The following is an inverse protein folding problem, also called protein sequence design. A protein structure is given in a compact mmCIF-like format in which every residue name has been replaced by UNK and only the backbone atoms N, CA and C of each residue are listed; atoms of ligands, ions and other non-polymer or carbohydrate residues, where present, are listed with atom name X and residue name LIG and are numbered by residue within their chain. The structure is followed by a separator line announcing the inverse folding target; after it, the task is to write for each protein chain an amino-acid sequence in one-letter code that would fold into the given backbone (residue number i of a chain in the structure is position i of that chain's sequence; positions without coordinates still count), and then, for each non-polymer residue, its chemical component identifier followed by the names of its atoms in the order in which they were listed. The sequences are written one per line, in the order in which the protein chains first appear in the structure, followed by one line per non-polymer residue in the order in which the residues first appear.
data_IF_382687002604
#
_entry.id   IF_382687002604
#
_cell.length_a   1.000
_cell.length_b   1.000
_cell.length_c   1.000
_cell.angle_alpha   90.00
_cell.angle_beta   90.00
_cell.angle_gamma   90.00
#
_symmetry.space_group_name_H-M   'P 1'
#
loop_
_entity.id
_entity.type
_entity.pdbx_description
1 polymer ?
#
# COMPACT_ATOMS: atom_id res chain seq x y z
N UNK A 1 -3.10 -3.72 1.80
CA UNK A 1 -4.20 -3.63 3.05
C UNK A 1 -5.16 -4.02 2.50
N UNK A 2 -5.58 -5.38 3.11
CA UNK A 2 -7.12 -5.68 2.81
C UNK A 2 -8.18 -5.08 3.40
N UNK A 3 -8.98 -4.90 2.32
CA UNK A 3 -10.32 -3.76 2.34
C UNK A 3 -11.33 -5.21 3.61
N UNK A 4 -11.45 -6.14 3.76
CA UNK A 4 -12.08 -7.05 4.66
C UNK A 4 -10.95 -7.72 5.71
N UNK A 5 -10.88 -7.03 6.72
CA UNK A 5 -10.62 -7.86 7.70
C UNK A 5 -11.59 -7.57 9.38
N UNK A 6 -11.34 -8.71 10.28
CA UNK A 6 -11.68 -8.95 11.33
C UNK A 6 -11.71 -7.92 12.10
N UNK A 7 -12.59 -7.04 13.26
CA UNK A 7 -11.65 -6.14 14.13
C UNK A 7 -11.85 -5.07 13.56
N UNK A 8 -11.10 -4.59 12.96
CA UNK A 8 -11.14 -3.29 11.51
C UNK A 8 -11.10 -3.58 10.49
N UNK A 9 -11.53 -2.35 9.89
CA UNK A 9 -11.48 -2.03 8.41
C UNK A 9 -10.03 -1.86 7.68
N UNK A 10 -9.43 -2.42 6.74
CA UNK A 10 -9.00 -1.37 6.10
C UNK A 10 -8.57 -0.41 5.71
N UNK A 11 -10.08 0.36 5.03
CA UNK A 11 -10.03 1.74 5.46
C UNK A 11 -9.26 2.53 5.92
N UNK A 12 -9.80 2.47 8.08
CA UNK A 12 -9.37 2.89 8.35
C UNK A 12 -8.01 2.60 9.14
N UNK A 13 -7.45 1.23 8.97
CA UNK A 13 -6.39 0.75 9.15
C UNK A 13 -5.06 1.59 7.55
N UNK A 14 -6.03 2.24 6.46
CA UNK A 14 -5.30 2.66 5.45
C UNK A 14 -5.18 4.26 6.26
N UNK A 15 -5.78 4.99 6.73
CA UNK A 15 -6.09 6.66 7.12
C UNK A 15 -5.29 6.17 8.37
N UNK A 16 -4.68 5.10 9.49
CA UNK A 16 -3.92 5.20 10.58
C UNK A 16 -2.36 5.69 10.08
N UNK A 17 -2.26 4.39 9.17
CA UNK A 17 -1.00 4.57 8.95
C UNK A 17 -0.95 5.75 7.88
N UNK A 18 -1.40 6.79 6.99
CA UNK A 18 -0.93 7.44 6.26
C UNK A 18 -1.03 9.02 7.40
N UNK A 19 -1.95 8.96 8.74
CA UNK A 19 -2.05 9.82 9.71
C UNK A 19 -0.32 9.53 10.10
N UNK A 20 0.43 8.20 10.19
CA UNK A 20 1.90 8.41 11.08
C UNK A 20 2.55 8.06 9.87
N UNK A 21 2.51 8.07 8.55
CA UNK A 21 3.48 8.46 7.69
C UNK A 21 2.65 8.85 6.27
N UNK A 22 2.39 9.88 5.98
CA UNK A 22 2.42 10.60 4.74
C UNK A 22 2.64 10.04 3.49
N UNK A 23 4.26 9.39 3.83
CA UNK A 23 4.91 8.89 2.68
C UNK A 23 4.48 7.68 1.99
N UNK A 24 3.89 6.79 2.91
CA UNK A 24 3.69 5.47 2.87
C UNK A 24 2.89 5.05 1.59
N UNK A 25 3.35 4.04 1.06
CA UNK A 25 2.62 3.92 0.20
C UNK A 25 1.69 2.46 0.01
N UNK A 26 0.20 2.52 0.15
CA UNK A 26 -0.94 1.60 0.89
C UNK A 26 -1.63 0.31 -0.91
N UNK A 27 -1.18 -0.10 -1.04
CA UNK A 27 -1.97 -0.99 -2.13
C UNK A 27 -2.94 -1.58 -1.53
N UNK A 28 -4.32 -1.38 -1.57
CA UNK A 28 -5.84 -1.87 -1.27
C UNK A 28 -5.68 -3.18 -2.09
N UNK A 29 -6.31 -4.84 -1.47
CA UNK A 29 -6.43 -5.43 -1.83
C UNK A 29 -7.82 -6.32 -1.37
N UNK A 30 -8.69 -6.39 -2.42
CA UNK A 30 -10.12 -6.94 -1.78
C UNK A 30 -10.71 -7.95 -2.59
N UNK A 31 -11.34 -9.02 -1.74
CA UNK A 31 -12.52 -9.55 -2.86
C UNK A 31 -13.74 -9.65 -3.53
N UNK A 32 -14.21 -7.97 -2.94
CA UNK A 32 -15.42 -7.38 -3.16
C UNK A 32 -15.03 -5.78 -3.33
N UNK A 33 -15.31 -5.27 -4.41
CA UNK A 33 -14.77 -3.69 -5.04
C UNK A 33 -16.16 -3.14 -4.16
N UNK A 34 -17.55 -3.98 -4.42
CA UNK A 34 -19.05 -3.02 -4.54
C UNK A 34 -18.96 -2.04 -3.32
N UNK A 35 -19.19 -0.50 -3.54
CA UNK A 35 -19.22 0.33 -2.69
C UNK A 35 -18.00 0.91 -2.09
N UNK A 36 -16.94 0.03 -1.38
CA UNK A 36 -16.08 0.82 -0.72
C UNK A 36 -14.84 1.13 -1.44
N UNK A 37 -14.60 1.10 -3.30
CA UNK A 37 -13.78 1.20 -3.77
C UNK A 37 -13.62 2.73 -3.29
N UNK A 38 -14.81 3.41 -3.55
CA UNK A 38 -14.52 5.39 -3.00
C UNK A 38 -13.85 5.54 -1.72
N UNK A 39 -13.99 4.95 -1.06
CA UNK A 39 -13.97 4.88 0.82
C UNK A 39 -12.36 4.83 0.63
N UNK A 40 -11.69 3.55 0.52
CA UNK A 40 -10.59 3.07 0.34
C UNK A 40 -9.37 4.36 -0.20
N UNK A 41 -9.96 4.59 -1.87
CA UNK A 41 -9.70 5.46 -2.33
C UNK A 41 -9.12 7.30 -1.67
N UNK A 42 -10.38 7.22 -0.88
CA UNK A 42 -10.16 8.61 -0.17
C UNK A 42 -9.38 8.67 1.05
N UNK A 43 -9.27 7.36 1.44
CA UNK A 43 -8.64 6.92 2.72
C UNK A 43 -6.78 7.61 2.22
N UNK A 44 -6.55 7.06 0.85
CA UNK A 44 -5.45 7.73 0.49
C UNK A 44 -5.19 5.89 -0.26
N UNK A 45 -5.47 5.39 -0.46
CA UNK A 45 -4.63 4.23 -1.12
C UNK A 45 -4.46 4.29 -2.41
N UNK A 46 -3.10 3.93 -3.24
CA UNK A 46 -2.81 3.97 -4.49
C UNK A 46 -3.68 3.52 -5.40
N UNK A 47 -3.60 2.43 -5.45
CA UNK A 47 -4.74 1.51 -6.33
C UNK A 47 -5.13 0.17 -5.76
N UNK A 48 -6.05 -0.07 -6.06
CA UNK A 48 -7.09 -1.18 -5.51
C UNK A 48 -6.82 -2.46 -6.46
N UNK A 49 -6.59 -3.70 -5.97
CA UNK A 49 -6.21 -4.84 -6.57
C UNK A 49 -7.70 -5.77 -6.12
N UNK A 50 -8.17 -6.37 -6.93
CA UNK A 50 -9.25 -7.44 -6.52
C UNK A 50 -8.72 -9.04 -6.88
N UNK A 51 -9.34 -9.54 -5.81
CA UNK A 51 -8.74 -11.18 -5.09
C UNK A 51 -10.20 -12.15 -6.69
N UNK A 52 -9.35 -12.74 -6.88
CA UNK A 52 -8.29 -13.13 -7.04
C UNK A 52 -7.41 -12.62 -7.79
N UNK A 53 -5.94 -12.44 -7.88
CA UNK A 53 -5.30 -11.88 -8.67
C UNK A 53 -3.81 -13.13 -8.40
N UNK A 54 -3.24 -12.34 -9.97
CA UNK A 54 -2.18 -12.89 -10.09
C UNK A 54 -0.91 -12.28 -9.80
N UNK A 55 0.05 -13.55 -9.49
CA UNK A 55 1.64 -13.05 -9.02
C UNK A 55 2.22 -12.06 -9.80
N UNK A 56 1.51 -12.24 -11.27
CA UNK A 56 2.23 -10.93 -12.10
C UNK A 56 1.95 -9.51 -11.56
N UNK A 57 0.27 -9.75 -12.21
CA UNK A 57 -0.76 -8.80 -11.62
C UNK A 57 0.09 -7.70 -10.48
N UNK A 58 0.25 -8.31 -9.19
CA UNK A 58 1.24 -7.66 -8.15
C UNK A 58 2.21 -7.08 -8.44
N UNK A 59 2.74 -8.21 -8.69
CA UNK A 59 4.57 -7.46 -9.09
C UNK A 59 4.48 -6.56 -9.43
N UNK A 60 4.10 -6.38 -11.18
CA UNK A 60 4.02 -5.24 -11.98
C UNK A 60 3.23 -3.75 -10.77
N UNK A 61 2.41 -4.26 -10.39
CA UNK A 61 1.73 -2.95 -9.76
C UNK A 61 2.54 -3.10 -8.38
N UNK A 62 3.50 -3.47 -7.53
CA UNK A 62 4.44 -3.51 -6.81
C UNK A 62 5.31 -2.07 -7.69
N UNK A 63 6.03 -2.86 -9.02
CA UNK A 63 7.12 -2.47 -9.30
C UNK A 63 6.88 -0.88 -10.04
N UNK A 64 5.07 -0.55 -10.49
CA UNK A 64 4.85 0.87 -10.93
C UNK A 64 5.06 1.80 -10.03
N UNK A 65 4.80 1.11 -8.48
CA UNK A 65 4.54 2.45 -7.20
C UNK A 65 6.15 2.43 -6.63
N UNK A 66 7.28 1.32 -6.54
CA UNK A 66 8.35 1.29 -6.22
C UNK A 66 9.65 1.84 -7.22
N UNK A 67 9.01 2.42 -8.15
CA UNK A 67 9.90 3.73 -8.98
C UNK A 67 10.61 4.55 -7.80
N UNK A 68 11.50 4.40 -7.54
CA UNK A 68 12.71 5.42 -6.64
C UNK A 68 12.56 6.59 -6.15
N UNK A 69 11.89 7.27 -5.64
CA UNK A 69 12.72 8.78 -5.17
C UNK A 69 14.01 8.46 -4.68
N UNK A 70 15.13 9.30 -5.22
CA UNK A 70 16.72 8.79 -5.00
C UNK A 70 16.83 8.91 -3.58
N UNK A 71 17.59 7.62 -3.55
CA UNK A 71 17.49 6.95 -2.10
C UNK A 71 18.62 8.45 -1.27
N UNK A 72 17.95 8.84 -0.49
CA UNK A 72 18.41 9.78 0.47
C UNK A 72 19.09 9.11 1.72
N UNK A 73 18.98 7.63 2.19
CA UNK A 73 19.37 7.12 3.65
C UNK A 73 20.23 5.70 2.87
N UNK A 74 21.63 5.49 2.58
CA UNK A 74 22.40 4.71 3.14
C UNK A 74 24.04 5.91 2.62
N UNK A 75 24.21 6.91 3.41
CA UNK A 75 25.38 7.19 3.74
C UNK A 75 25.61 6.80 5.41
N UNK A 76 26.42 5.97 5.77
CA UNK A 76 27.11 6.13 7.41
C UNK A 76 26.88 4.34 7.16
N UNK A 77 27.60 3.77 6.32
CA UNK A 77 27.80 2.00 7.08
C UNK A 77 29.56 2.55 6.75
N UNK A 78 30.20 3.31 7.92
CA UNK A 78 31.58 2.39 8.00
C UNK A 78 31.99 1.04 8.34
N UNK A 79 32.71 0.41 7.28
CA UNK A 79 33.09 -1.18 7.59
C UNK A 79 34.76 -0.50 7.89
N UNK A 80 34.96 -1.05 9.17
CA UNK A 80 35.96 -0.88 9.81
C UNK A 80 36.09 -2.63 10.48
N UNK A 81 37.35 -3.30 9.49
CA UNK A 81 38.28 -4.32 10.08
C UNK A 81 38.89 -4.49 9.27
#
# INVERSE_FOLDING_TARGET
MDIMMPLMDGIEATREILKMDRNAKVLAVTAYANGKNKEIMEAGALEIIEKPFTRELLGNTIKKYLKRAPDKLRSGYCVGY
#
